data_IF_620298469462
#
_entry.id   IF_620298469462
#
_cell.length_a   1.000
_cell.length_b   1.000
_cell.length_c   1.000
_cell.angle_alpha   90.00
_cell.angle_beta   90.00
_cell.angle_gamma   90.00
#
_symmetry.space_group_name_H-M   'P 1'
#
loop_
_entity.id
_entity.type
_entity.pdbx_description
1 polymer ?
#
# COMPACT_ATOMS: atom_id res chain seq x y z
N UNK A 1 10.02 14.55 -1.26
CA UNK A 1 9.36 13.20 -0.24
C UNK A 1 8.34 13.72 -0.04
N UNK A 2 7.40 13.06 -0.26
CA UNK A 2 6.07 13.52 0.31
C UNK A 2 5.23 12.42 0.64
N UNK A 3 4.56 12.20 1.91
CA UNK A 3 3.88 11.41 2.46
C UNK A 3 2.34 11.82 2.84
N UNK A 4 1.49 11.40 2.32
CA UNK A 4 -0.06 11.49 2.20
C UNK A 4 -0.69 10.46 3.55
N UNK A 5 -1.09 11.18 4.23
CA UNK A 5 -1.61 10.41 5.11
C UNK A 5 -3.40 10.99 5.54
N UNK A 6 -4.24 10.15 6.01
CA UNK A 6 -5.30 9.85 6.11
C UNK A 6 -6.09 10.93 6.66
N UNK A 7 -6.16 12.23 5.74
CA UNK A 7 -6.95 13.70 6.09
C UNK A 7 -7.74 14.42 5.59
N UNK A 8 -6.59 14.51 4.40
CA UNK A 8 -7.70 15.49 2.88
C UNK A 8 -6.71 14.51 2.19
N UNK A 9 -8.02 14.70 0.71
CA UNK A 9 -7.83 14.38 -0.53
C UNK A 9 -6.73 15.26 -0.70
N UNK A 10 -5.55 15.41 -1.38
CA UNK A 10 -4.38 16.55 -2.04
C UNK A 10 -4.76 15.91 -3.81
N UNK A 11 -5.17 16.69 -4.61
CA UNK A 11 -5.02 16.39 -6.04
C UNK A 11 -4.12 16.47 -6.71
N UNK A 12 -3.66 15.45 -7.58
CA UNK A 12 -2.35 14.97 -7.86
C UNK A 12 -2.11 15.87 -9.02
N UNK A 13 -1.01 16.33 -9.74
CA UNK A 13 -0.74 17.05 -11.12
C UNK A 13 -1.39 15.93 -11.78
N UNK A 14 -1.91 16.63 -12.69
CA UNK A 14 -1.92 15.50 -14.36
C UNK A 14 -0.45 15.46 -14.81
N UNK A 15 0.37 16.18 -14.59
CA UNK A 15 1.97 16.32 -14.99
C UNK A 15 2.51 15.59 -13.83
N UNK A 16 2.17 14.90 -13.41
CA UNK A 16 3.05 14.51 -12.37
C UNK A 16 4.00 13.14 -12.55
N UNK A 17 4.98 13.58 -12.55
CA UNK A 17 6.26 12.63 -13.09
C UNK A 17 6.75 11.59 -11.99
N UNK A 18 6.74 11.89 -10.80
CA UNK A 18 6.84 11.11 -9.62
C UNK A 18 5.72 9.94 -9.24
N UNK A 19 6.19 8.66 -9.11
CA UNK A 19 5.29 7.98 -8.97
C UNK A 19 4.68 8.11 -7.53
N UNK A 20 3.55 7.83 -7.07
CA UNK A 20 2.69 7.37 -6.57
C UNK A 20 2.53 5.85 -5.89
N UNK A 21 3.16 5.69 -4.66
CA UNK A 21 2.98 4.51 -4.21
C UNK A 21 2.02 4.03 -3.37
N UNK A 22 0.73 3.19 -3.31
CA UNK A 22 0.14 3.29 -1.84
C UNK A 22 0.78 2.01 -1.34
N UNK A 23 0.67 2.11 0.17
CA UNK A 23 0.81 1.11 1.19
C UNK A 23 0.12 0.14 1.73
N UNK A 24 -0.73 -0.90 0.92
CA UNK A 24 -2.23 -1.43 1.18
C UNK A 24 -1.27 -2.65 2.37
N UNK A 25 -1.79 -2.66 3.26
CA UNK A 25 -1.80 -4.03 4.06
C UNK A 25 -2.22 -4.19 5.66
N UNK A 26 -1.82 -4.88 6.73
CA UNK A 26 -2.22 -4.73 8.21
C UNK A 26 -1.94 -3.45 8.34
N UNK A 27 -3.01 -2.50 9.21
CA UNK A 27 -2.46 -1.48 10.30
C UNK A 27 -2.84 -2.38 11.25
N UNK A 28 -3.65 -2.65 11.76
CA UNK A 28 -4.13 -3.18 13.04
C UNK A 28 -3.26 -4.85 13.64
N UNK A 29 -2.42 -4.59 14.31
CA UNK A 29 -1.76 -6.28 14.60
C UNK A 29 -0.83 -6.31 13.52
N UNK A 30 -0.40 -5.46 12.47
CA UNK A 30 0.40 -5.49 11.54
C UNK A 30 2.26 -4.95 12.09
N UNK A 31 2.13 -4.21 13.16
CA UNK A 31 3.64 -3.24 13.44
C UNK A 31 3.23 -1.82 12.97
N UNK A 32 4.95 -1.40 12.82
CA UNK A 32 5.16 -0.11 11.66
C UNK A 32 5.65 -0.34 10.69
N UNK A 33 5.07 -1.36 9.95
CA UNK A 33 5.81 -1.91 8.57
C UNK A 33 6.02 -0.79 7.34
N UNK A 34 4.58 0.11 7.61
CA UNK A 34 4.40 1.06 6.75
C UNK A 34 5.72 1.83 6.85
N UNK A 35 6.29 1.87 8.04
CA UNK A 35 7.20 3.09 8.24
C UNK A 35 8.36 2.65 7.16
N UNK A 36 8.77 1.61 7.57
CA UNK A 36 10.09 0.73 7.32
C UNK A 36 10.39 0.69 5.54
N UNK A 37 8.96 0.41 5.11
CA UNK A 37 8.81 0.20 3.62
C UNK A 37 8.96 1.82 3.28
N UNK A 38 7.83 3.07 3.73
CA UNK A 38 8.72 4.28 3.39
C UNK A 38 9.76 4.27 3.46
N UNK A 39 10.65 4.10 4.61
CA UNK A 39 11.98 4.36 4.66
C UNK A 39 13.32 3.73 3.13
N UNK A 40 12.63 2.52 3.18
CA UNK A 40 13.53 1.79 1.96
C UNK A 40 12.94 2.44 1.11
N UNK A 41 11.71 3.07 0.18
CA UNK A 41 11.53 3.67 -0.88
C UNK A 41 12.07 4.58 -0.84
N UNK A 42 11.83 5.31 0.08
CA UNK A 42 12.89 6.88 0.24
C UNK A 42 14.12 6.88 -0.37
N UNK A 43 14.77 5.53 0.85
CA UNK A 43 16.32 5.60 0.11
C UNK A 43 16.54 5.13 -0.95
N UNK A 44 15.50 4.45 -1.92
CA UNK A 44 15.94 4.34 -3.37
C UNK A 44 15.28 5.82 -4.51
N UNK A 45 14.39 6.07 -4.10
CA UNK A 45 13.59 7.15 -5.23
C UNK A 45 13.62 8.28 -3.94
N UNK A 46 13.88 9.38 -3.64
CA UNK A 46 13.85 10.59 -3.14
C UNK A 46 11.97 11.15 -3.69
N UNK A 47 11.83 11.29 -4.66
CA UNK A 47 10.97 11.91 -5.62
C UNK A 47 9.71 11.42 -5.63
N UNK A 48 9.58 10.23 -4.86
CA UNK A 48 8.31 9.00 -4.88
C UNK A 48 7.32 9.66 -4.05
N UNK A 49 6.14 9.42 -4.24
CA UNK A 49 5.20 9.92 -3.15
C UNK A 49 4.64 8.64 -2.95
N UNK A 50 4.26 8.94 -1.23
CA UNK A 50 3.93 8.07 -0.68
C UNK A 50 2.18 8.04 -0.20
N UNK A 51 1.34 7.22 -0.11
CA UNK A 51 -0.08 7.41 0.10
C UNK A 51 -0.26 6.04 1.24
N UNK A 52 0.03 6.59 2.49
CA UNK A 52 0.16 5.81 3.90
C UNK A 52 -1.14 5.69 4.57
N UNK A 53 -2.25 4.50 4.93
CA UNK A 53 -3.09 4.58 5.47
C UNK A 53 -3.34 4.52 7.20
N UNK A 54 -1.79 4.33 7.69
CA UNK A 54 -1.30 4.45 8.56
C UNK A 54 -2.00 6.28 9.53
N UNK A 55 -2.27 5.90 10.66
CA UNK A 55 -3.00 7.23 11.54
C UNK A 55 -1.68 7.93 12.12
N UNK A 56 -0.73 7.80 11.98
CA UNK A 56 0.72 8.69 12.46
C UNK A 56 0.45 10.17 12.79
N UNK A 57 1.27 10.13 13.97
CA UNK A 57 0.95 11.43 14.70
C UNK A 57 1.82 12.64 14.27
N UNK A 58 2.32 13.46 14.44
CA UNK A 58 3.21 14.35 14.79
C UNK A 58 4.48 14.31 15.18
N UNK A 59 4.81 13.14 16.13
CA UNK A 59 5.73 12.27 17.00
C UNK A 59 6.57 11.34 16.49
N UNK A 60 5.61 11.13 15.06
CA UNK A 60 6.11 9.68 14.41
C UNK A 60 7.44 10.23 13.42
N UNK A 61 8.42 9.17 13.81
CA UNK A 61 9.70 9.09 13.04
C UNK A 61 9.79 10.02 11.58
N UNK A 62 8.69 9.27 10.90
CA UNK A 62 8.71 10.22 9.85
C UNK A 62 7.76 11.41 9.66
N UNK A 63 7.50 12.49 10.21
CA UNK A 63 6.50 13.34 10.60
C UNK A 63 7.12 14.68 10.00
N UNK A 64 8.39 14.25 9.67
CA UNK A 64 9.01 15.86 8.76
C UNK A 64 8.58 15.46 7.25
N UNK A 65 8.23 14.13 7.12
CA UNK A 65 7.64 14.21 5.57
C UNK A 65 6.22 14.02 4.82
N UNK A 66 5.25 14.17 6.04
CA UNK A 66 4.19 14.47 5.93
C UNK A 66 3.62 16.01 5.60
N UNK A 67 2.88 15.15 4.08
CA UNK A 67 2.43 16.26 3.51
C UNK A 67 1.55 17.72 4.12
N UNK A 68 0.79 17.15 5.07
CA UNK A 68 -0.06 17.93 5.83
C UNK A 68 0.13 17.79 7.50
N UNK A 69 -0.03 19.09 8.19
CA UNK A 69 0.02 19.41 9.63
C UNK A 69 -0.83 18.49 10.00
N UNK A 70 -1.29 17.80 11.22
CA UNK A 70 -2.06 17.20 11.89
C UNK A 70 -3.09 17.48 12.23
N UNK A 71 -4.38 17.92 11.53
CA UNK A 71 -5.79 18.14 12.02
C UNK A 71 -6.66 16.66 12.60
N UNK A 72 -7.38 17.15 13.66
CA UNK A 72 -8.29 15.86 14.17
C UNK A 72 -8.61 15.11 13.56
N UNK A 73 -8.66 13.73 13.55
CA UNK A 73 -9.14 13.14 12.86
C UNK A 73 -10.71 12.80 11.78
N UNK A 74 -10.74 13.36 10.24
CA UNK A 74 -11.74 13.18 9.72
C UNK A 74 -12.47 11.74 10.04
N UNK A 75 -13.16 11.45 9.60
CA UNK A 75 -14.39 10.21 9.70
C UNK A 75 -13.89 9.66 8.19
N UNK A 76 -12.91 10.21 7.16
CA UNK A 76 -12.50 10.22 5.71
C UNK A 76 -12.22 9.34 5.65
N UNK A 77 -11.19 8.27 6.65
CA UNK A 77 -10.52 8.02 5.99
C UNK A 77 -10.46 6.80 4.92
N UNK A 78 -12.09 6.01 5.09
CA UNK A 78 -12.31 5.23 3.98
C UNK A 78 -12.09 5.55 2.21
N UNK A 79 -12.28 7.40 2.42
CA UNK A 79 -12.90 8.10 1.08
C UNK A 79 -11.46 8.61 0.53
N UNK A 80 -10.77 8.85 1.68
CA UNK A 80 -9.25 8.85 1.52
C UNK A 80 -8.56 7.56 0.70
N UNK A 81 -8.65 6.77 1.45
CA UNK A 81 -8.01 5.55 0.70
C UNK A 81 -8.46 4.54 0.29
N UNK A 82 -9.76 4.80 -0.97
CA UNK A 82 -10.17 4.34 -2.04
C UNK A 82 -9.81 5.12 -3.54
N UNK A 83 -9.78 6.83 -2.56
CA UNK A 83 -9.26 7.55 -3.70
C UNK A 83 -7.85 7.01 -4.18
N UNK A 84 -6.64 7.03 -2.92
CA UNK A 84 -5.17 7.14 -3.31
C UNK A 84 -5.09 5.41 -3.82
N UNK A 85 -5.80 4.35 -3.53
CA UNK A 85 -5.79 3.34 -4.17
C UNK A 85 -6.48 3.10 -5.76
N UNK A 86 -7.00 4.03 -5.78
CA UNK A 86 -7.15 4.07 -7.35
C UNK A 86 -6.43 4.97 -8.14
N UNK A 87 -5.97 5.69 -7.75
CA UNK A 87 -4.82 6.64 -8.47
C UNK A 87 -3.37 5.61 -8.30
N UNK A 88 -3.25 5.43 -7.28
CA UNK A 88 -2.12 4.50 -7.59
C UNK A 88 -2.35 3.21 -8.62
N UNK A 89 -3.14 2.55 -8.56
CA UNK A 89 -3.26 0.88 -9.19
C UNK A 89 -4.00 1.32 -10.68
N UNK A 90 -5.07 1.91 -10.92
CA UNK A 90 -5.71 1.75 -11.86
C UNK A 90 -5.57 3.51 -13.11
N UNK A 91 -5.77 4.94 -12.64
CA UNK A 91 -5.16 5.43 -12.96
C UNK A 91 -4.00 5.91 -13.92
N UNK A 92 -4.52 5.95 -15.22
CA UNK A 92 -3.53 5.79 -16.21
C UNK A 92 -2.83 6.96 -16.35
N UNK A 93 -3.45 8.35 -15.89
CA UNK A 93 -2.81 9.54 -16.25
C UNK A 93 -1.81 9.66 -14.83
N UNK A 94 -1.79 8.80 -13.76
CA UNK A 94 -0.65 8.81 -12.56
C UNK A 94 0.36 7.90 -13.05
N UNK A 95 1.17 7.85 -12.97
CA UNK A 95 2.82 6.87 -12.54
C UNK A 95 2.29 6.50 -11.19
N UNK A 96 2.25 5.25 -10.97
CA UNK A 96 1.83 4.91 -9.44
C UNK A 96 2.00 3.30 -9.69
N UNK A 97 1.77 2.34 -8.11
CA UNK A 97 1.62 1.22 -7.72
C UNK A 97 0.98 1.30 -6.10
N UNK A 98 0.12 -0.42 -6.28
CA UNK A 98 -0.39 -0.98 -5.09
C UNK A 98 0.98 -1.56 -4.12
N UNK A 99 1.40 -1.29 -3.65
CA UNK A 99 2.21 -2.57 -2.62
C UNK A 99 1.10 -2.87 -1.70
N UNK A 100 1.08 -4.61 -1.98
CA UNK A 100 0.12 -5.26 -0.76
C UNK A 100 1.63 -5.78 -0.04
N UNK A 101 1.61 -5.67 1.25
CA UNK A 101 2.61 -6.03 2.37
C UNK A 101 1.79 -6.79 2.96
N UNK A 102 1.86 -8.69 2.66
CA UNK A 102 1.21 -9.66 3.79
C UNK A 102 2.12 -9.83 5.02
N UNK A 103 2.57 -9.16 6.06
CA UNK A 103 3.29 -9.19 6.87
C UNK A 103 2.64 -10.17 7.95
N UNK A 104 2.88 -11.12 9.30
CA UNK A 104 3.09 -11.71 9.75
C UNK A 104 2.46 -10.80 11.20
N UNK A 105 1.28 -10.84 11.65
CA UNK A 105 0.65 -10.65 13.08
C UNK A 105 1.63 -10.26 13.99
N UNK A 106 1.76 -9.21 14.54
CA UNK A 106 2.73 -8.45 15.35
C UNK A 106 2.40 -9.19 16.84
N UNK A 107 3.80 -9.92 17.25
CA UNK A 107 3.56 -10.59 18.71
C UNK A 107 2.87 -9.41 19.78
N UNK A 108 4.05 -8.93 19.82
CA UNK A 108 3.94 -7.26 20.55
C UNK A 108 2.92 -6.44 20.66
N UNK A 109 2.10 -6.29 19.62
CA UNK A 109 0.95 -5.51 19.46
C UNK A 109 -0.67 -6.40 18.40
N UNK A 110 -0.91 -7.18 19.07
CA UNK A 110 -1.67 -8.22 18.18
C UNK A 110 -3.08 -7.60 17.49
N UNK A 111 -3.79 -8.38 17.18
CA UNK A 111 -4.87 -7.27 16.41
C UNK A 111 -6.14 -7.36 17.29
N UNK A 112 -6.44 -6.06 17.72
CA UNK A 112 -7.31 -6.00 18.37
C UNK A 112 -8.54 -6.20 18.54
N UNK A 113 -9.64 -6.97 18.88
CA UNK A 113 -11.22 -7.81 18.51
C UNK A 113 -11.08 -9.09 17.56
N UNK A 114 -12.57 -9.11 17.93
CA UNK A 114 -12.89 -10.84 17.40
C UNK A 114 -12.58 -11.17 16.02
N UNK A 115 -12.14 -10.48 15.27
CA UNK A 115 -11.94 -10.19 13.75
C UNK A 115 -10.88 -10.86 13.37
N UNK A 116 -10.63 -11.97 12.24
CA UNK A 116 -9.38 -12.27 11.46
C UNK A 116 -8.63 -10.95 11.30
N UNK A 117 -7.08 -11.69 11.47
CA UNK A 117 -6.35 -10.23 11.42
C UNK A 117 -6.01 -10.00 10.01
N UNK A 118 -5.65 -8.87 9.61
CA UNK A 118 -5.90 -8.46 8.03
C UNK A 118 -6.90 -8.92 7.05
N UNK A 119 -8.05 -8.66 7.96
CA UNK A 119 -9.12 -9.19 7.13
C UNK A 119 -9.62 -8.01 5.95
N UNK A 120 -9.54 -6.83 6.18
CA UNK A 120 -9.75 -5.81 5.13
C UNK A 120 -8.56 -5.70 4.22
N UNK A 121 -7.50 -5.68 4.79
CA UNK A 121 -6.32 -6.38 3.59
C UNK A 121 -6.45 -7.22 2.30
N UNK A 122 -7.29 -8.63 2.76
CA UNK A 122 -8.06 -9.69 2.41
C UNK A 122 -8.63 -9.27 1.16
N UNK A 123 -9.87 -8.00 1.90
CA UNK A 123 -10.97 -7.56 0.67
C UNK A 123 -10.54 -6.72 0.11
N UNK A 124 -9.44 -6.09 0.13
CA UNK A 124 -8.78 -5.17 -0.79
C UNK A 124 -8.22 -6.13 -1.40
N UNK A 125 -7.31 -6.67 -1.32
CA UNK A 125 -6.17 -7.74 -2.56
C UNK A 125 -7.31 -8.21 -3.61
N UNK A 126 -8.24 -9.02 -2.71
CA UNK A 126 -9.27 -9.87 -3.68
C UNK A 126 -10.31 -8.93 -4.95
N UNK A 127 -10.46 -7.78 -4.04
CA UNK A 127 -11.16 -6.63 -4.66
C UNK A 127 -10.44 -6.40 -6.21
N UNK A 128 -9.03 -6.32 -5.95
CA UNK A 128 -8.24 -5.28 -7.51
C UNK A 128 -7.48 -6.37 -8.03
N UNK A 129 -7.74 -7.63 -7.33
CA UNK A 129 -7.62 -9.34 -8.37
C UNK A 129 -8.57 -9.32 -8.94
N UNK A 130 -10.19 -9.15 -8.80
CA UNK A 130 -10.92 -8.94 -9.94
C UNK A 130 -11.46 -7.94 -10.47
N UNK A 131 -10.45 -6.84 -10.30
CA UNK A 131 -10.31 -5.21 -11.16
C UNK A 131 -9.42 -5.85 -12.33
N UNK A 132 -8.41 -6.48 -12.18
CA UNK A 132 -7.37 -7.47 -13.19
C UNK A 132 -7.84 -7.85 -13.82
N UNK A 133 -9.04 -8.58 -13.71
CA UNK A 133 -9.78 -9.79 -15.23
C UNK A 133 -10.30 -8.41 -15.95
N UNK A 134 -10.35 -7.30 -15.56
CA UNK A 134 -11.56 -6.24 -16.31
C UNK A 134 -10.61 -5.33 -17.09
N UNK A 135 -9.19 -4.81 -16.16
CA UNK A 135 -8.39 -3.97 -16.52
C UNK A 135 -7.19 -4.02 -15.87
N UNK A 136 -6.38 -2.70 -16.51
CA UNK A 136 -4.59 -3.44 -16.35
C UNK A 136 -4.85 -2.72 -14.68
N UNK A 137 -3.89 -3.50 -14.04
CA UNK A 137 -4.18 -2.99 -12.84
C UNK A 137 -2.27 -3.13 -12.11
N UNK A 138 -2.00 -2.16 -11.63
CA UNK A 138 -0.51 -1.73 -10.96
C UNK A 138 -0.83 -2.58 -9.65
N UNK A 139 -0.03 -3.33 -9.60
CA UNK A 139 0.27 -3.76 -7.82
C UNK A 139 1.45 -4.76 -8.21
N UNK A 140 1.98 -4.36 -6.70
CA UNK A 140 2.96 -5.57 -5.98
C UNK A 140 2.56 -6.20 -4.83
N UNK A 141 2.88 -7.89 -4.91
CA UNK A 141 2.45 -8.69 -3.55
C UNK A 141 3.59 -8.56 -3.16
N UNK A 142 4.53 -8.84 -1.68
CA UNK A 142 5.32 -8.82 -0.74
C UNK A 142 4.78 -9.27 0.74
N UNK A 143 6.15 -10.01 1.16
CA UNK A 143 5.23 -10.11 2.68
C UNK A 143 6.24 -11.22 3.13
N UNK A 144 5.60 -11.93 4.30
CA UNK A 144 6.27 -13.45 4.27
C UNK A 144 5.04 -14.71 4.12
N UNK A 145 6.10 -15.58 4.26
CA UNK A 145 5.79 -16.80 3.42
C UNK A 145 4.59 -17.44 3.83
N UNK A 146 4.89 -17.22 5.93
CA UNK A 146 3.87 -17.84 6.73
C UNK A 146 2.45 -16.90 7.21
N UNK A 147 2.45 -16.10 5.64
CA UNK A 147 0.61 -15.14 5.87
C UNK A 147 -0.13 -16.29 5.78
N UNK A 148 -1.37 -16.42 6.68
CA UNK A 148 -2.45 -17.44 6.52
C UNK A 148 -3.44 -17.33 5.24
N UNK A 149 -3.47 -17.91 4.32
CA UNK A 149 -4.10 -18.23 3.50
C UNK A 149 -3.25 -17.32 1.56
N UNK A 150 -1.93 -17.24 2.08
CA UNK A 150 -0.97 -16.71 0.75
C UNK A 150 -1.31 -17.39 -0.23
N UNK A 151 -1.34 -18.83 -0.22
CA UNK A 151 -1.71 -19.79 -1.44
C UNK A 151 -2.86 -19.31 -2.34
N UNK A 152 -3.92 -19.35 -1.62
CA UNK A 152 -5.17 -18.80 -2.42
C UNK A 152 -5.11 -17.31 -2.60
N UNK A 153 -4.45 -16.56 -2.11
CA UNK A 153 -4.26 -15.01 -2.79
C UNK A 153 -3.35 -15.81 -4.21
N UNK A 154 -1.97 -15.77 -3.95
CA UNK A 154 -1.41 -16.22 -5.07
C UNK A 154 -1.97 -16.52 -6.12
N UNK A 155 -2.77 -17.99 -6.27
CA UNK A 155 -3.70 -18.57 -7.13
C UNK A 155 -4.46 -17.77 -7.77
N UNK A 156 -5.45 -17.08 -7.02
CA UNK A 156 -6.11 -16.31 -7.18
C UNK A 156 -5.75 -15.07 -8.40
N UNK A 157 -4.66 -14.56 -7.70
CA UNK A 157 -3.79 -13.57 -8.69
C UNK A 157 -3.23 -13.98 -9.79
N UNK A 158 -2.65 -15.18 -9.98
CA UNK A 158 -2.05 -15.81 -11.36
C UNK A 158 -3.36 -15.88 -11.73
N UNK A 159 -4.44 -16.45 -11.69
CA UNK A 159 -5.53 -16.64 -12.75
C UNK A 159 -6.15 -15.08 -12.99
N UNK A 160 -5.90 -14.54 -12.57
CA UNK A 160 -6.48 -13.24 -12.87
C UNK A 160 -5.78 -12.53 -14.05
N UNK A 161 -3.74 -12.39 -13.52
CA UNK A 161 -2.89 -11.59 -14.58
C UNK A 161 -2.61 -12.18 -15.38
N UNK A 162 -3.45 -14.05 -15.27
CA UNK A 162 -2.98 -14.56 -16.75
C UNK A 162 -1.46 -15.67 -16.58
N UNK A 163 -0.54 -15.43 -15.55
CA UNK A 163 0.80 -16.03 -15.39
C UNK A 163 0.86 -16.27 -13.86
N UNK A 164 2.00 -16.76 -13.29
CA UNK A 164 2.69 -17.29 -12.16
C UNK A 164 2.56 -15.32 -11.29
N UNK A 165 1.88 -15.40 -10.44
CA UNK A 165 2.35 -13.85 -9.67
C UNK A 165 3.32 -13.76 -8.88
N UNK A 166 4.23 -13.09 -9.00
CA UNK A 166 5.36 -12.80 -8.56
C UNK A 166 5.25 -12.36 -6.83
N UNK A 167 5.90 -12.95 -6.32
CA UNK A 167 5.58 -12.77 -4.43
C UNK A 167 6.94 -12.67 -4.47
N UNK A 168 7.55 -11.18 -2.85
CA UNK A 168 8.58 -10.70 -2.92
C UNK A 168 8.70 -11.03 -1.40
N UNK A 169 10.12 -11.19 -1.09
CA UNK A 169 9.86 -11.91 0.48
C UNK A 169 10.66 -10.50 1.34
N UNK A 170 11.31 -9.41 0.78
CA UNK A 170 11.54 -8.36 1.37
C UNK A 170 10.94 -7.38 0.91
N UNK A 171 11.42 -6.25 1.19
CA UNK A 171 10.52 -4.53 1.36
C UNK A 171 11.63 -4.37 0.30
N UNK A 172 12.65 -4.13 0.07
CA UNK A 172 13.77 -3.85 -0.31
C UNK A 172 13.29 -4.54 -2.17
N UNK A 173 13.06 -5.48 -2.40
CA UNK A 173 12.03 -6.79 -3.51
C UNK A 173 11.15 -5.71 -3.98
N UNK A 174 10.45 -5.56 -3.16
CA UNK A 174 9.17 -5.24 -3.24
C UNK A 174 9.22 -3.48 -3.57
N UNK A 175 9.60 -2.76 -2.74
CA UNK A 175 10.13 -1.19 -3.28
C UNK A 175 10.71 -1.37 -4.69
N UNK A 176 11.74 -1.96 -4.99
CA UNK A 176 12.40 -2.15 -7.00
C UNK A 176 11.02 -2.23 -7.46
N UNK A 177 10.05 -3.30 -7.04
CA UNK A 177 9.27 -3.71 -8.50
C UNK A 177 8.33 -2.91 -8.28
N UNK A 178 7.69 -2.84 -7.43
CA UNK A 178 6.70 -1.51 -7.25
C UNK A 178 7.30 -0.14 -8.02
N UNK A 179 8.26 0.49 -7.73
CA UNK A 179 9.10 1.47 -8.69
C UNK A 179 9.30 1.10 -10.47
N UNK A 180 9.59 0.07 -10.73
CA UNK A 180 9.27 -0.50 -11.68
C UNK A 180 7.96 -0.27 -12.42
N UNK A 181 7.09 -1.13 -11.43
CA UNK A 181 5.52 -0.96 -11.92
C UNK A 181 4.77 0.05 -12.50
N UNK A 182 5.39 1.10 -11.26
CA UNK A 182 4.37 2.94 -11.35
C UNK A 182 4.79 3.42 -12.53
N UNK A 183 5.82 2.81 -13.55
CA UNK A 183 6.39 3.75 -14.40
C UNK A 183 5.91 2.85 -15.57
N UNK A 184 5.06 1.64 -15.69
CA UNK A 184 4.73 1.37 -17.07
C UNK A 184 3.46 1.97 -17.75
#
# INVERSE_FOLDING_TARGET
>A
MTIYVPKQIVPLSPTLESPLLFLAGPIRGGGDWQADMAEVILNRETSTLIACPSRWNSEHRLATHFHQPFSKADNRQLVWERHYLRQAGLESGVPGCIIFWLGLESTSHPHPGPEPFAMDTRREIGKFTAFAEMMDVRMVVGGNRGFHGLDVILFELSEAFGNPFPFYETMEEVAEHALLVARQ
#
